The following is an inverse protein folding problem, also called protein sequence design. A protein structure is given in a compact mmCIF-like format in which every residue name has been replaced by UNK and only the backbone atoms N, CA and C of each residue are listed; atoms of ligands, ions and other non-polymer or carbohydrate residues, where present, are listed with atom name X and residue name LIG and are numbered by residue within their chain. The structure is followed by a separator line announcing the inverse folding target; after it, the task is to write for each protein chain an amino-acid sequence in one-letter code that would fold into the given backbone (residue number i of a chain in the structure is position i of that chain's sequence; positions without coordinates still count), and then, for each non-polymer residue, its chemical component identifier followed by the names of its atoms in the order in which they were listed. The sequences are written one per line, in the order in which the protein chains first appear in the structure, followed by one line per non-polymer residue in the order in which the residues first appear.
data_IF_485001157588
#
_entry.id   IF_485001157588
#
_cell.length_a   1.000
_cell.length_b   1.000
_cell.length_c   1.000
_cell.angle_alpha   90.00
_cell.angle_beta   90.00
_cell.angle_gamma   90.00
#
_symmetry.space_group_name_H-M   'P 1'
#
loop_
_entity.id
_entity.type
_entity.pdbx_description
1 polymer ?
#
# COMPACT_ATOMS: atom_id res chain seq x y z
N UNK A 1 36.62 -6.91 -23.99
CA UNK A 1 35.95 -8.32 -23.88
C UNK A 1 35.97 -8.82 -22.05
N UNK A 2 37.33 -9.01 -21.86
CA UNK A 2 37.87 -10.07 -20.92
C UNK A 2 37.97 -8.90 -19.64
N UNK A 3 38.53 -8.03 -19.91
CA UNK A 3 38.93 -7.05 -18.76
C UNK A 3 37.85 -6.35 -18.57
N UNK A 4 36.57 -5.67 -19.44
CA UNK A 4 35.30 -5.66 -19.23
C UNK A 4 34.63 -6.62 -17.52
N UNK A 5 34.83 -7.87 -18.05
CA UNK A 5 33.99 -9.08 -17.19
C UNK A 5 35.09 -8.91 -16.12
N UNK A 6 36.24 -8.65 -16.03
CA UNK A 6 37.04 -9.03 -14.71
C UNK A 6 36.87 -7.74 -13.93
N UNK A 7 36.36 -6.47 -14.23
CA UNK A 7 35.97 -5.42 -13.82
C UNK A 7 34.64 -5.94 -13.14
N UNK A 8 34.14 -5.91 -13.90
CA UNK A 8 32.33 -6.73 -13.58
C UNK A 8 32.68 -7.38 -11.83
N UNK A 9 33.24 -8.75 -12.43
CA UNK A 9 33.65 -9.54 -11.43
C UNK A 9 34.03 -9.08 -9.82
N UNK A 10 35.34 -8.22 -9.70
CA UNK A 10 35.76 -6.98 -8.74
C UNK A 10 34.78 -6.03 -8.57
N UNK A 11 33.67 -5.90 -8.87
CA UNK A 11 32.60 -4.66 -8.79
C UNK A 11 31.48 -5.32 -7.65
N UNK A 12 30.96 -6.82 -8.19
CA UNK A 12 29.64 -7.43 -7.86
C UNK A 12 30.22 -7.60 -6.82
N UNK A 13 30.95 -8.41 -5.74
CA UNK A 13 30.62 -8.25 -4.23
C UNK A 13 30.32 -6.93 -3.90
N UNK A 14 30.63 -5.59 -4.24
CA UNK A 14 30.68 -4.26 -3.30
C UNK A 14 29.05 -4.31 -4.23
N UNK A 15 28.65 -3.96 -5.14
CA UNK A 15 27.36 -3.76 -5.67
C UNK A 15 26.48 -5.04 -4.50
N UNK A 16 26.61 -6.10 -4.63
CA UNK A 16 25.72 -7.23 -4.13
C UNK A 16 25.62 -6.97 -2.22
N UNK A 17 27.05 -6.45 -2.07
CA UNK A 17 27.10 -5.69 -0.12
C UNK A 17 26.21 -4.74 -0.21
N UNK A 18 26.52 -3.67 -1.52
CA UNK A 18 25.35 -2.20 -1.31
C UNK A 18 24.05 -3.05 -1.13
N UNK A 19 23.64 -3.56 -1.96
CA UNK A 19 21.87 -4.15 -2.48
C UNK A 19 21.63 -4.91 -1.01
N UNK A 20 22.43 -5.70 -0.25
CA UNK A 20 22.07 -5.99 0.74
C UNK A 20 22.13 -5.25 1.81
N UNK A 21 22.72 -4.09 2.33
CA UNK A 21 23.07 -3.40 3.34
C UNK A 21 21.35 -2.30 3.14
N UNK A 22 21.09 -2.12 2.11
CA UNK A 22 19.71 -1.61 1.44
C UNK A 22 18.86 -2.24 1.84
N UNK A 23 18.87 -3.42 1.22
CA UNK A 23 17.63 -4.32 1.53
C UNK A 23 16.97 -4.67 3.15
N UNK A 24 18.22 -4.82 4.10
CA UNK A 24 18.29 -5.04 4.82
C UNK A 24 17.60 -3.68 5.74
N UNK A 25 18.31 -2.37 5.41
CA UNK A 25 17.62 -1.24 5.66
C UNK A 25 16.05 -1.25 5.79
N UNK A 26 15.62 -1.22 4.41
CA UNK A 26 14.68 -1.35 4.20
C UNK A 26 13.66 -2.65 5.03
N UNK A 27 13.60 -3.65 4.99
CA UNK A 27 13.42 -4.83 5.93
C UNK A 27 13.30 -4.26 7.13
N UNK A 28 14.02 -3.74 8.20
CA UNK A 28 14.09 -3.50 9.47
C UNK A 28 13.16 -1.79 9.27
N UNK A 29 13.10 -1.19 8.86
CA UNK A 29 12.11 -0.31 8.43
C UNK A 29 10.71 -1.09 8.01
N UNK A 30 10.63 -2.19 7.45
CA UNK A 30 9.39 -2.54 7.12
C UNK A 30 8.82 -3.59 8.39
N UNK A 31 9.40 -4.27 9.11
CA UNK A 31 9.35 -4.75 10.76
C UNK A 31 9.17 -3.48 11.92
N UNK A 32 9.46 -2.22 11.61
CA UNK A 32 8.70 -1.47 12.74
C UNK A 32 7.83 -0.86 12.17
N UNK A 33 7.06 -1.03 11.34
CA UNK A 33 5.82 -0.31 10.42
C UNK A 33 4.76 -1.74 10.34
N UNK A 34 5.22 -3.01 10.22
CA UNK A 34 4.15 -3.91 10.66
C UNK A 34 3.07 -3.72 11.75
N UNK A 35 3.54 -3.86 13.25
CA UNK A 35 2.94 -3.67 14.34
C UNK A 35 1.61 -2.70 13.96
N UNK A 36 1.78 -1.52 13.37
CA UNK A 36 0.81 -0.46 13.20
C UNK A 36 0.13 -1.03 12.16
N UNK A 37 0.37 -1.87 10.89
CA UNK A 37 -0.32 -2.21 10.05
C UNK A 37 -1.15 -3.40 10.69
N UNK A 38 -0.42 -4.16 11.66
CA UNK A 38 -1.40 -4.63 12.18
C UNK A 38 -2.29 -4.50 13.35
N UNK A 39 -1.96 -3.55 14.34
CA UNK A 39 -2.89 -2.90 15.23
C UNK A 39 -3.56 -1.84 14.64
N UNK A 40 -3.90 -1.53 13.44
CA UNK A 40 -4.94 -0.75 12.86
C UNK A 40 -5.65 -1.31 11.97
N UNK A 41 -5.64 -2.91 12.06
CA UNK A 41 -6.36 -3.45 11.11
C UNK A 41 -7.05 -3.94 12.15
N UNK A 42 -6.55 -4.16 13.17
CA UNK A 42 -7.16 -5.00 14.20
C UNK A 42 -7.91 -4.19 14.99
N UNK A 43 -8.18 -3.34 15.15
CA UNK A 43 -9.42 -2.07 15.79
C UNK A 43 -9.98 -2.07 14.42
N UNK A 44 -9.60 -2.26 13.22
CA UNK A 44 -10.72 -1.88 11.70
C UNK A 44 -11.87 -3.25 12.14
N UNK A 45 -11.15 -4.42 12.10
CA UNK A 45 -11.70 -5.74 12.11
C UNK A 45 -12.55 -5.75 13.37
N UNK A 46 -12.23 -5.48 14.57
CA UNK A 46 -12.91 -5.92 15.94
C UNK A 46 -14.67 -4.80 15.84
N UNK A 47 -14.42 -3.60 15.24
CA UNK A 47 -15.69 -2.84 15.00
C UNK A 47 -16.82 -3.74 14.66
N UNK A 48 -17.74 -3.79 15.44
CA UNK A 48 -18.69 -4.50 15.07
C UNK A 48 -19.64 -3.86 14.36
N UNK A 49 -19.29 -1.96 14.30
CA UNK A 49 -20.37 -1.42 13.23
C UNK A 49 -19.80 -1.16 11.80
N UNK A 50 -18.55 -2.10 11.20
CA UNK A 50 -18.02 -1.64 9.96
C UNK A 50 -19.17 -2.48 9.09
N UNK A 51 -18.73 -1.30 8.32
CA UNK A 51 -19.74 -2.11 6.68
C UNK A 51 -19.08 -3.29 6.28
N UNK A 52 -19.65 -4.40 5.73
CA UNK A 52 -18.91 -5.45 5.36
C UNK A 52 -17.99 -5.13 4.47
N UNK A 53 -18.34 -4.67 3.25
CA UNK A 53 -17.96 -4.36 2.20
C UNK A 53 -16.25 -3.53 2.77
N UNK A 54 -16.36 -2.80 4.13
CA UNK A 54 -15.23 -1.96 4.42
C UNK A 54 -14.47 -3.18 5.08
N UNK A 55 -14.89 -3.93 6.03
CA UNK A 55 -14.10 -5.28 6.43
C UNK A 55 -13.37 -6.28 5.01
N UNK A 56 -13.89 -6.48 4.09
CA UNK A 56 -13.09 -7.25 2.96
C UNK A 56 -12.45 -6.30 2.28
N UNK A 57 -12.37 -4.95 2.53
CA UNK A 57 -11.28 -4.46 1.43
C UNK A 57 -9.97 -4.54 2.90
N UNK A 58 -10.46 -4.31 4.08
CA UNK A 58 -9.01 -4.55 4.81
C UNK A 58 -8.46 -5.67 4.99
N UNK A 59 -9.31 -7.32 5.02
CA UNK A 59 -8.49 -8.27 4.58
C UNK A 59 -7.79 -8.58 3.39
N UNK A 60 -8.20 -8.04 2.32
CA UNK A 60 -8.18 -8.37 0.72
C UNK A 60 -6.63 -7.04 0.85
N UNK A 61 -6.23 -5.91 1.47
CA UNK A 61 -5.37 -5.39 1.82
C UNK A 61 -4.24 -6.28 2.48
N UNK A 62 -4.71 -6.79 3.23
CA UNK A 62 -3.85 -7.71 4.23
C UNK A 62 -3.12 -8.72 4.08
N UNK A 63 -4.37 -9.53 3.01
CA UNK A 63 -3.56 -10.46 1.88
C UNK A 63 -2.89 -10.12 0.54
N UNK A 64 -2.75 -8.98 0.10
CA UNK A 64 -2.13 -8.26 -0.57
C UNK A 64 -0.79 -7.49 -0.39
N UNK A 65 -0.47 -7.27 0.85
CA UNK A 65 0.46 -6.48 1.49
C UNK A 65 1.65 -7.75 1.05
N UNK A 66 2.98 -6.98 0.98
CA UNK A 66 3.87 -7.37 0.89
C UNK A 66 4.43 -8.05 -0.46
N UNK A 67 3.66 -8.41 -1.32
CA UNK A 67 3.96 -8.73 -2.97
C UNK A 67 4.19 -6.73 -3.30
N UNK A 68 4.23 -6.32 -3.18
CA UNK A 68 4.49 -4.42 -3.81
C UNK A 68 3.48 -4.10 -4.32
N UNK A 69 2.68 -5.38 -4.63
CA UNK A 69 0.84 -5.06 -5.91
C UNK A 69 0.03 -3.79 -5.12
N UNK A 70 0.32 -3.15 -3.87
CA UNK A 70 -0.57 -2.23 -3.35
C UNK A 70 0.23 -1.11 -3.94
N UNK A 71 1.31 -1.20 -4.12
CA UNK A 71 2.47 0.05 -4.40
C UNK A 71 2.50 0.34 -6.00
N UNK A 72 2.34 -0.98 -6.64
CA UNK A 72 1.77 -0.84 -7.86
C UNK A 72 0.71 -0.12 -8.50
N UNK A 73 -0.47 -0.78 -8.07
CA UNK A 73 -1.75 0.04 -8.56
C UNK A 73 -1.96 1.46 -7.96
N UNK A 74 -1.09 1.46 -7.11
CA UNK A 74 -0.97 3.26 -6.31
C UNK A 74 -0.73 3.94 -7.32
N UNK A 75 0.69 3.94 -7.58
CA UNK A 75 1.52 4.13 -8.43
C UNK A 75 1.01 4.66 -10.36
N UNK A 76 0.18 3.01 -10.55
CA UNK A 76 -0.18 3.32 -11.72
C UNK A 76 -1.96 4.27 -11.41
N UNK A 77 -2.76 4.40 -10.47
CA UNK A 77 -3.72 5.13 -10.46
C UNK A 77 -3.58 6.71 -10.05
N UNK A 78 -2.37 6.86 -9.95
CA UNK A 78 -1.41 8.40 -9.73
C UNK A 78 -1.13 8.93 -10.46
N UNK A 79 0.04 8.25 -11.60
CA UNK A 79 -0.01 8.39 -13.08
C UNK A 79 -1.08 8.16 -13.79
N UNK A 80 -1.81 7.19 -13.39
CA UNK A 80 -2.95 7.29 -14.73
C UNK A 80 -4.41 7.97 -14.35
N UNK A 81 -4.38 8.88 -13.55
CA UNK A 81 -5.11 9.68 -12.86
C UNK A 81 -6.83 10.15 -13.64
N UNK A 82 -6.90 8.70 -13.83
CA UNK A 82 -8.44 8.58 -15.23
C UNK A 82 -9.42 9.91 -14.89
N UNK A 83 -9.18 10.78 -15.44
CA UNK A 83 -10.54 11.19 -16.01
C UNK A 83 -11.79 10.57 -15.79
N UNK A 84 -11.99 9.33 -15.30
CA UNK A 84 -13.68 8.63 -15.12
C UNK A 84 -14.00 9.76 -14.27
N UNK A 85 -15.02 10.74 -15.01
CA UNK A 85 -15.80 11.27 -14.35
C UNK A 85 -16.93 10.02 -13.37
N UNK A 86 -17.45 10.53 -12.27
CA UNK A 86 -18.51 10.23 -11.45
C UNK A 86 -19.37 8.76 -12.56
N UNK A 87 -19.19 7.80 -11.96
CA UNK A 87 -20.10 6.40 -11.91
C UNK A 87 -20.50 5.48 -10.90
N UNK A 88 -21.21 6.10 -9.82
CA UNK A 88 -21.82 5.44 -9.30
C UNK A 88 -21.75 4.16 -8.54
N UNK A 89 -20.33 3.94 -8.13
CA UNK A 89 -19.96 2.71 -7.28
C UNK A 89 -20.06 3.61 -5.49
N UNK A 90 -20.83 3.05 -5.00
CA UNK A 90 -21.02 3.99 -3.61
C UNK A 90 -19.03 3.23 -2.98
N UNK A 91 -18.70 4.74 -3.06
CA UNK A 91 -17.13 4.76 -2.54
C UNK A 91 -17.35 3.75 -1.26
N UNK A 92 -16.65 3.21 -0.52
CA UNK A 92 -16.33 2.42 0.53
C UNK A 92 -16.42 3.61 1.85
N UNK A 93 -15.99 4.95 2.09
CA UNK A 93 -15.94 6.04 2.18
C UNK A 93 -17.07 6.98 2.70
N UNK A 94 -18.53 6.64 1.41
CA UNK A 94 -19.72 6.51 1.96
C UNK A 94 -20.38 5.80 2.80
N UNK A 95 -19.55 4.66 3.05
CA UNK A 95 -20.47 3.68 3.95
C UNK A 95 -19.67 4.27 5.17
N UNK A 96 -18.72 4.28 5.35
CA UNK A 96 -18.08 4.76 6.49
C UNK A 96 -18.38 5.72 7.75
N UNK A 97 -18.57 6.23 8.88
CA UNK A 97 -18.48 7.65 9.57
C UNK A 97 -17.10 7.71 9.77
N UNK A 98 -17.04 9.17 10.13
CA UNK A 98 -15.94 9.97 9.92
C UNK A 98 -14.37 9.38 10.73
N UNK A 99 -15.17 8.70 12.17
CA UNK A 99 -13.90 8.23 13.10
C UNK A 99 -13.62 6.86 12.26
N UNK A 100 -14.89 5.93 11.32
CA UNK A 100 -13.88 4.93 10.96
C UNK A 100 -13.39 4.77 9.58
N UNK A 101 -13.56 6.40 8.77
CA UNK A 101 -12.78 7.03 7.62
C UNK A 101 -11.71 7.49 8.27
N UNK A 102 -11.04 8.07 9.04
CA UNK A 102 -9.56 8.24 9.50
C UNK A 102 -8.97 7.32 9.70
N UNK A 103 -9.46 5.81 10.69
CA UNK A 103 -9.16 4.60 10.86
C UNK A 103 -8.62 4.00 9.56
N UNK A 104 -9.58 3.79 8.75
CA UNK A 104 -9.07 2.94 7.42
C UNK A 104 -8.04 3.62 6.30
N UNK A 105 -7.80 5.25 6.81
CA UNK A 105 -6.92 5.89 5.96
C UNK A 105 -5.76 5.80 6.91
N UNK A 106 -5.74 5.55 8.06
CA UNK A 106 -4.13 5.44 8.79
C UNK A 106 -3.96 4.09 8.22
N UNK A 107 -4.82 3.16 8.65
CA UNK A 107 -4.68 1.79 8.08
C UNK A 107 -3.99 1.38 7.10
N UNK A 108 -4.66 2.14 5.94
CA UNK A 108 -4.50 2.22 3.92
C UNK A 108 -2.65 2.75 3.81
N UNK A 109 -2.54 4.14 4.65
CA UNK A 109 -1.29 4.57 4.81
C UNK A 109 -0.14 4.04 4.80
N UNK A 110 -0.48 2.96 6.41
CA UNK A 110 0.80 2.19 6.82
C UNK A 110 0.88 1.20 6.12
N UNK A 111 -0.20 0.56 5.58
CA UNK A 111 -0.12 -0.62 4.73
C UNK A 111 0.06 -0.33 2.90
N UNK A 112 0.08 0.75 2.99
CA UNK A 112 1.00 1.40 1.38
C UNK A 112 2.60 1.67 1.98
N UNK A 113 2.44 2.16 2.88
CA UNK A 113 4.17 2.61 2.82
C UNK A 113 5.10 1.15 3.36
N UNK A 114 4.37 0.08 4.38
CA UNK A 114 4.36 -1.30 4.31
C UNK A 114 5.18 -2.21 3.12
N UNK A 115 4.53 -2.08 2.18
CA UNK A 115 4.16 -2.73 0.74
C UNK A 115 4.71 -2.02 -0.28
N UNK A 116 5.30 -0.08 -0.13
CA UNK A 116 6.12 0.15 -0.71
C UNK A 116 7.80 0.04 -0.48
N UNK A 117 8.08 -0.71 0.83
CA UNK A 117 9.51 -1.32 1.55
C UNK A 117 9.16 -2.28 0.54
N UNK A 118 8.80 -3.26 0.24
CA UNK A 118 9.10 -4.55 -0.50
C UNK A 118 8.92 -3.91 -2.09
N UNK A 119 8.43 -3.50 -2.24
CA UNK A 119 8.57 -2.74 -3.97
C UNK A 119 9.68 -2.13 -3.71
N UNK A 120 11.29 -2.57 -4.23
CA UNK A 120 12.56 -1.50 -4.40
C UNK A 120 12.31 -0.89 -5.39
N UNK A 121 11.60 -1.05 -6.53
CA UNK A 121 12.48 -0.06 -7.41
C UNK A 121 10.58 1.24 -7.52
N UNK A 122 9.60 0.47 -7.72
CA UNK A 122 8.13 1.27 -7.42
C UNK A 122 7.99 2.04 -6.29
N UNK A 123 8.45 1.34 -5.14
CA UNK A 123 8.20 2.01 -4.06
C UNK A 123 9.06 2.81 -3.39
N UNK A 124 10.17 3.18 -4.20
CA UNK A 124 11.07 4.28 -4.46
C UNK A 124 10.74 5.49 -4.80
N UNK A 125 9.55 5.18 -5.94
CA UNK A 125 9.77 6.42 -7.24
C UNK A 125 8.26 6.85 -5.54
N UNK A 126 7.31 6.02 -5.73
CA UNK A 126 6.15 6.42 -4.48
C UNK A 126 6.43 7.28 -3.42
N UNK A 127 7.79 6.26 -2.78
CA UNK A 127 8.28 7.41 -1.56
C UNK A 127 8.41 9.04 -1.82
N UNK A 128 9.26 9.21 -3.52
CA UNK A 128 9.74 10.22 -3.41
C UNK A 128 8.29 11.08 -4.15
N UNK A 129 7.57 10.55 -4.75
CA UNK A 129 6.19 11.21 -5.25
C UNK A 129 5.90 11.59 -3.94
N UNK A 130 5.55 10.79 -3.09
CA UNK A 130 4.59 10.92 -1.72
C UNK A 130 5.97 11.09 -0.70
N UNK A 131 6.50 12.50 -1.12
CA UNK A 131 7.77 12.68 0.24
C UNK A 131 6.55 12.72 1.95
N UNK A 132 5.56 13.14 1.91
CA UNK A 132 4.73 13.25 3.23
C UNK A 132 4.20 11.25 3.92
N UNK A 133 4.49 10.30 2.87
CA UNK A 133 3.87 9.24 3.38
C UNK A 133 5.06 7.75 3.98
N UNK A 134 5.97 8.35 4.45
CA UNK A 134 7.19 8.33 5.55
C UNK A 134 6.83 8.64 6.72
N UNK A 135 6.60 10.05 6.59
CA UNK A 135 6.35 11.02 8.07
C UNK A 135 5.07 10.57 8.34
N UNK A 136 3.71 10.40 7.64
CA UNK A 136 2.07 9.94 8.29
C UNK A 136 2.19 8.61 8.80
N UNK A 137 3.00 7.55 8.33
CA UNK A 137 3.44 6.16 8.73
C UNK A 137 3.98 6.17 9.81
N UNK A 138 4.75 7.04 10.34
CA UNK A 138 5.65 6.43 11.39
C UNK A 138 4.99 7.71 12.46
N UNK A 139 5.15 8.66 11.98
CA UNK A 139 4.89 9.93 13.60
C UNK A 139 3.40 10.68 13.26
N UNK A 140 2.32 10.04 12.80
CA UNK A 140 1.06 10.37 13.13
C UNK A 140 0.44 11.38 13.00
N UNK A 141 1.46 12.66 12.65
CA UNK A 141 1.38 13.68 12.77
C UNK A 141 0.77 14.80 11.54
N UNK A 142 1.12 14.09 10.64
CA UNK A 142 0.44 14.59 9.16
C UNK A 142 -0.97 14.10 8.79
N UNK A 143 -1.74 15.03 9.02
CA UNK A 143 -3.31 14.46 8.19
C UNK A 143 -3.13 14.16 6.98
N UNK A 144 -3.53 13.35 6.13
CA UNK A 144 -3.74 12.62 5.05
C UNK A 144 -4.73 12.35 4.73
N UNK A 145 -5.67 13.46 3.86
CA UNK A 145 -6.73 13.72 3.12
C UNK A 145 -7.65 12.57 2.58
N UNK A 146 -8.76 12.55 2.85
CA UNK A 146 -9.91 10.95 2.25
C UNK A 146 -9.51 11.68 0.30
N UNK A 147 -9.25 12.57 -0.01
CA UNK A 147 -9.39 12.41 -1.50
C UNK A 147 -7.96 12.13 -2.10
N UNK A 148 -6.84 11.73 -0.96
CA UNK A 148 -5.38 11.36 -1.42
C UNK A 148 -5.38 10.07 -1.62
N UNK A 149 -6.44 9.36 -0.48
CA UNK A 149 -6.60 7.81 -0.58
C UNK A 149 -7.54 6.95 -1.46
N UNK A 150 -8.68 7.84 -1.85
CA UNK A 150 -9.47 7.66 -2.49
C UNK A 150 -9.71 6.90 -4.13
N UNK A 151 -8.38 7.27 -4.87
CA UNK A 151 -8.46 6.74 -6.13
C UNK A 151 -7.99 5.54 -6.42
N UNK A 152 -6.88 4.52 -4.99
CA UNK A 152 -6.24 3.74 -4.69
C UNK A 152 -7.23 2.64 -3.95
N UNK A 153 -8.04 2.98 -3.37
CA UNK A 153 -8.97 2.17 -2.73
C UNK A 153 -10.03 1.96 -3.64
N UNK A 154 -10.26 2.97 -4.73
CA UNK A 154 -11.63 2.46 -6.04
C UNK A 154 -11.06 1.92 -7.15
N UNK A 155 -9.73 1.73 -6.92
CA UNK A 155 -8.85 0.80 -7.31
C UNK A 155 -9.09 -0.62 -7.17
N UNK A 156 -8.20 -0.61 -6.02
CA UNK A 156 -8.81 -1.93 -5.18
C UNK A 156 -10.08 -2.26 -5.00
N UNK A 157 -11.45 -1.66 -5.06
CA UNK A 157 -12.54 -2.33 -4.78
C UNK A 157 -13.03 -2.73 -5.97
N UNK A 158 -12.61 -2.13 -7.21
CA UNK A 158 -12.75 -2.63 -8.23
C UNK A 158 -11.90 -4.02 -8.56
N UNK A 159 -10.80 -3.97 -8.17
CA UNK A 159 -9.98 -5.20 -8.24
C UNK A 159 -10.35 -6.87 -7.47
N UNK A 160 -11.39 -6.12 -6.59
CA UNK A 160 -11.71 -7.01 -5.09
C UNK A 160 -13.51 -7.64 -6.20
N UNK A 161 -14.25 -6.69 -6.86
CA UNK A 161 -15.64 -7.26 -7.61
C UNK A 161 -15.22 -8.00 -8.40
N UNK A 162 -13.81 -7.90 -9.13
CA UNK A 162 -13.04 -8.87 -10.20
C UNK A 162 -12.40 -10.15 -9.81
N UNK A 163 -12.03 -10.03 -8.93
CA UNK A 163 -11.78 -11.41 -7.87
C UNK A 163 -12.32 -12.32 -7.24
N UNK A 164 -13.50 -11.64 -6.55
CA UNK A 164 -14.58 -12.48 -6.62
C UNK A 164 -15.04 -13.69 -7.59
N UNK A 165 -14.99 -15.30 -7.05
CA UNK A 165 -15.51 -15.90 -7.80
C UNK A 165 -16.82 -15.94 -7.79
N UNK A 166 -17.72 -15.97 -9.21
CA UNK A 166 -19.30 -15.60 -9.62
C UNK A 166 -19.76 -17.17 -8.00
N UNK A 167 -19.29 -17.20 -7.42
CA UNK A 167 -19.81 -18.17 -6.65
C UNK A 167 -21.12 -17.36 -5.48
N UNK A 168 -21.92 -17.45 -6.24
CA UNK A 168 -23.29 -17.19 -5.62
C UNK A 168 -24.66 -17.15 -6.60
N UNK A 169 -24.23 -17.82 -7.75
CA UNK A 169 -25.46 -18.03 -8.33
C UNK A 169 -26.50 -19.09 -7.81
N UNK A 170 -27.53 -19.15 -7.20
CA UNK A 170 -28.25 -20.20 -6.75
C UNK A 170 -28.74 -21.04 -7.50
#
# INVERSE_FOLDING_TARGET
MIILIGVALLAAPFIFAAYLRFNTKLLRRAHSVWPLVEQSAHVLLEDRNLPPRAGDMVEFILKAIGSGWLTVAFFFALLFRSKSRKRGSGSIFSELNKEQEDRFVRFFVAALFFDSLRAPIVGVLVRRFLYWLPATAVDKSTPVSRHEVEPVVNLADRHMAHARPATCAA
#
